data_IF_107674827315
#
_entry.id   IF_107674827315
#
_cell.length_a   1.000
_cell.length_b   1.000
_cell.length_c   1.000
_cell.angle_alpha   90.00
_cell.angle_beta   90.00
_cell.angle_gamma   90.00
#
_symmetry.space_group_name_H-M   'P 1'
#
loop_
_entity.id
_entity.type
_entity.pdbx_description
1 polymer ?
#
# COMPACT_ATOMS: atom_id res chain seq x y z
N UNK A 1 6.04 -13.72 -1.84
CA UNK A 1 5.43 -13.76 -0.66
C UNK A 1 4.14 -12.53 -0.74
N UNK A 2 3.04 -12.07 -0.27
CA UNK A 2 2.37 -11.03 -0.38
C UNK A 2 1.79 -10.69 1.03
N UNK A 3 2.48 -9.58 1.84
CA UNK A 3 1.87 -9.12 2.96
C UNK A 3 0.53 -8.18 2.63
N UNK A 4 -0.72 -8.76 3.62
CA UNK A 4 -1.69 -7.71 3.24
C UNK A 4 -1.97 -7.14 4.61
N UNK A 5 -2.52 -5.72 4.61
CA UNK A 5 -2.84 -5.25 5.41
C UNK A 5 -4.12 -4.56 6.10
N UNK A 6 -5.04 -5.04 6.74
CA UNK A 6 -6.39 -4.41 6.66
C UNK A 6 -6.63 -2.95 7.16
N UNK A 7 -7.95 -2.24 6.63
CA UNK A 7 -7.81 -1.48 7.26
C UNK A 7 -8.31 -0.79 8.85
N UNK A 8 -8.80 -0.09 9.57
CA UNK A 8 -9.18 0.10 10.48
C UNK A 8 -10.75 -0.53 10.54
N UNK A 9 -11.07 -0.81 11.51
CA UNK A 9 -12.31 -1.55 12.07
C UNK A 9 -13.00 -2.80 11.63
N UNK A 10 -11.46 -3.33 10.28
CA UNK A 10 -11.87 -4.53 9.98
C UNK A 10 -10.90 -5.71 10.33
N UNK A 11 -10.67 -6.85 10.15
CA UNK A 11 -10.08 -8.20 9.94
C UNK A 11 -9.40 -8.57 8.97
N UNK A 12 -8.31 -9.09 9.38
CA UNK A 12 -7.47 -9.72 7.82
C UNK A 12 -8.92 -10.80 7.74
N UNK A 13 -9.34 -11.48 8.04
CA UNK A 13 -10.16 -12.65 7.31
C UNK A 13 -11.40 -11.78 6.58
N UNK A 14 -11.68 -10.59 7.03
CA UNK A 14 -13.05 -10.07 6.43
C UNK A 14 -12.23 -9.48 4.90
N UNK A 15 -10.93 -8.91 5.27
CA UNK A 15 -10.19 -8.23 4.20
C UNK A 15 -9.85 -9.19 3.30
N UNK A 16 -9.20 -10.15 3.49
CA UNK A 16 -8.96 -11.31 2.65
C UNK A 16 -10.55 -11.83 1.68
N UNK A 17 -11.37 -11.74 2.05
CA UNK A 17 -12.59 -12.56 1.72
C UNK A 17 -12.83 -11.38 0.11
N UNK A 18 -12.89 -9.92 0.99
CA UNK A 18 -12.97 -8.71 -0.31
C UNK A 18 -11.76 -9.09 -1.32
N UNK A 19 -10.40 -8.94 -1.04
CA UNK A 19 -9.39 -8.29 -1.65
C UNK A 19 -8.74 -9.74 -2.90
N UNK A 20 -9.30 -10.80 -1.90
CA UNK A 20 -9.25 -11.86 -2.51
C UNK A 20 -7.41 -12.71 -3.03
N UNK A 21 -6.71 -12.41 -2.36
CA UNK A 21 -5.30 -12.76 -1.84
C UNK A 21 -5.03 -14.33 -2.02
N UNK A 22 -6.03 -14.74 -0.98
CA UNK A 22 -5.60 -16.24 -0.37
C UNK A 22 -6.51 -17.15 -2.34
N UNK A 23 -7.22 -16.76 -2.31
CA UNK A 23 -7.12 -17.08 -3.56
C UNK A 23 -6.28 -16.71 -4.90
N UNK A 24 -5.91 -15.98 -4.97
CA UNK A 24 -4.58 -15.73 -6.40
C UNK A 24 -3.93 -16.70 -5.79
N UNK A 25 -3.33 -16.52 -4.84
CA UNK A 25 -2.53 -17.35 -4.26
C UNK A 25 -2.42 -18.54 -4.03
N UNK A 26 -3.29 -19.61 -4.45
CA UNK A 26 -3.66 -20.91 -4.58
C UNK A 26 -3.60 -21.04 -6.18
N UNK A 27 -3.89 -19.88 -6.79
CA UNK A 27 -3.71 -20.30 -8.15
C UNK A 27 -2.18 -20.16 -8.67
N UNK A 28 -1.63 -19.30 -8.09
CA UNK A 28 -0.63 -18.30 -8.98
C UNK A 28 1.03 -19.04 -7.87
N UNK A 29 0.68 -20.19 -7.00
CA UNK A 29 1.61 -21.01 -5.83
C UNK A 29 2.50 -20.04 -5.24
N UNK A 30 1.86 -18.79 -4.55
CA UNK A 30 2.55 -17.98 -3.57
C UNK A 30 1.79 -17.68 -2.22
N UNK A 31 2.69 -17.11 -1.38
CA UNK A 31 2.21 -17.37 0.00
C UNK A 31 1.80 -15.80 0.18
N UNK A 32 0.71 -15.89 0.89
CA UNK A 32 0.12 -14.41 1.70
C UNK A 32 0.13 -14.60 3.06
N UNK A 33 1.02 -13.47 3.83
CA UNK A 33 0.90 -13.02 4.79
C UNK A 33 -0.25 -12.14 5.58
N UNK A 34 -1.16 -12.42 6.35
CA UNK A 34 -1.99 -11.40 7.05
C UNK A 34 -1.88 -11.24 8.56
N UNK A 35 -1.15 -10.07 8.63
CA UNK A 35 -1.10 -9.11 10.00
C UNK A 35 -2.47 -9.04 10.65
N UNK A 36 -3.08 -9.23 11.77
CA UNK A 36 -3.85 -8.66 12.57
C UNK A 36 -3.65 -7.73 13.62
N UNK A 37 -4.42 -6.68 13.24
CA UNK A 37 -4.35 -5.63 14.68
C UNK A 37 -5.43 -6.40 15.81
N UNK A 38 -4.66 -5.85 17.12
CA UNK A 38 -5.50 -6.00 18.44
C UNK A 38 -6.01 -4.72 18.96
N UNK A 39 -7.44 -4.94 19.63
CA UNK A 39 -8.35 -4.26 20.21
C UNK A 39 -7.52 -3.04 21.10
N UNK A 40 -6.39 -4.24 22.11
CA UNK A 40 -5.73 -3.67 23.09
C UNK A 40 -4.80 -2.33 22.50
N UNK A 41 -4.21 -2.73 21.68
CA UNK A 41 -3.22 -1.49 20.48
C UNK A 41 -3.78 -0.34 19.74
N UNK A 42 -5.30 -0.58 19.48
CA UNK A 42 -5.89 0.48 19.34
C UNK A 42 -7.31 0.05 19.07
N UNK A 43 -8.18 0.43 19.60
CA UNK A 43 -10.21 -0.05 19.62
C UNK A 43 -10.59 -0.26 18.60
N UNK A 44 -10.05 1.32 17.59
CA UNK A 44 -10.65 0.81 15.91
C UNK A 44 -10.08 -0.39 15.05
N UNK A 45 -8.95 -1.21 15.83
CA UNK A 45 -8.06 -1.93 15.67
C UNK A 45 -7.50 -1.68 14.15
N UNK A 46 -6.91 -0.36 13.96
CA UNK A 46 -5.96 0.58 13.25
C UNK A 46 -4.56 0.25 12.98
N UNK A 47 -3.99 0.09 12.14
CA UNK A 47 -2.38 0.07 12.21
C UNK A 47 -2.05 1.67 12.96
N UNK A 48 -0.67 1.75 13.90
CA UNK A 48 -0.85 2.48 14.75
C UNK A 48 0.52 3.72 13.22
N UNK A 49 0.25 3.39 12.10
CA UNK A 49 1.11 4.45 11.42
C UNK A 49 1.69 5.51 11.90
N UNK A 50 1.26 6.29 12.04
CA UNK A 50 1.39 7.93 12.46
C UNK A 50 2.05 8.20 14.14
N UNK A 51 2.54 6.91 15.20
CA UNK A 51 3.77 6.74 16.09
C UNK A 51 5.05 6.56 15.66
N UNK A 52 5.87 7.07 15.74
CA UNK A 52 7.24 6.88 15.03
C UNK A 52 7.96 5.93 16.45
N UNK A 53 7.18 5.84 17.47
CA UNK A 53 7.93 4.78 18.53
C UNK A 53 7.18 3.10 17.68
N UNK A 54 6.49 2.77 16.66
CA UNK A 54 5.94 1.89 16.14
C UNK A 54 5.87 1.76 14.94
N UNK A 55 6.32 3.07 13.96
CA UNK A 55 6.04 2.68 12.56
C UNK A 55 7.37 2.62 12.00
N UNK A 56 8.34 3.47 12.94
CA UNK A 56 10.27 3.26 12.53
C UNK A 56 10.60 2.09 12.59
N UNK A 57 11.74 1.46 11.92
CA UNK A 57 12.72 0.63 11.41
C UNK A 57 12.87 0.25 12.99
N UNK A 58 12.81 -1.15 12.76
CA UNK A 58 13.11 -1.96 14.17
C UNK A 58 12.13 -1.61 15.02
N UNK A 59 11.41 -1.14 15.14
CA UNK A 59 10.35 -0.47 16.38
C UNK A 59 8.82 -1.03 15.94
N UNK A 60 8.48 -1.67 17.17
CA UNK A 60 6.92 -1.43 16.95
C UNK A 60 6.46 -2.45 16.06
N UNK A 61 5.12 -1.73 15.60
CA UNK A 61 4.00 -2.89 14.48
C UNK A 61 4.84 -3.00 13.37
N UNK A 62 5.78 -2.27 12.74
CA UNK A 62 6.99 -2.14 11.50
C UNK A 62 7.53 -3.59 12.12
N UNK A 63 8.64 -3.71 13.09
CA UNK A 63 9.15 -4.90 13.60
C UNK A 63 8.48 -5.99 13.56
N UNK A 64 7.15 -6.00 14.25
CA UNK A 64 5.99 -7.27 14.08
C UNK A 64 6.04 -7.88 13.03
N UNK A 65 6.16 -6.67 12.09
CA UNK A 65 5.28 -7.52 10.26
C UNK A 65 6.95 -8.09 9.88
N UNK A 66 7.90 -7.37 10.02
CA UNK A 66 9.21 -7.95 9.38
C UNK A 66 9.62 -9.15 10.48
N UNK A 67 9.63 -9.86 11.47
CA UNK A 67 9.56 -10.80 12.03
C UNK A 67 8.51 -11.75 11.58
N UNK A 68 7.36 -11.45 11.49
CA UNK A 68 5.95 -12.23 10.50
C UNK A 68 6.53 -12.75 9.25
N UNK A 69 7.34 -11.95 8.32
CA UNK A 69 8.14 -12.33 6.79
C UNK A 69 9.07 -13.08 7.46
N UNK A 70 9.58 -12.67 8.22
CA UNK A 70 10.97 -14.14 8.75
C UNK A 70 10.46 -15.06 8.98
N UNK A 71 9.50 -14.88 9.90
CA UNK A 71 8.75 -16.23 10.44
C UNK A 71 8.80 -17.09 9.11
N UNK A 72 7.61 -16.64 8.21
CA UNK A 72 7.22 -17.48 7.41
C UNK A 72 7.98 -17.84 6.35
N UNK A 73 8.68 -17.36 6.16
CA UNK A 73 10.21 -17.28 5.38
C UNK A 73 11.11 -18.44 5.74
N UNK A 74 11.13 -18.33 6.84
CA UNK A 74 12.03 -19.81 7.71
C UNK A 74 11.27 -20.95 7.50
N UNK A 75 9.93 -20.71 7.90
CA UNK A 75 9.26 -22.08 7.91
C UNK A 75 8.70 -22.96 7.02
N UNK A 76 8.50 -22.34 5.94
CA UNK A 76 8.63 -22.38 4.33
C UNK A 76 9.49 -22.31 3.26
N UNK A 77 10.43 -21.91 3.71
CA UNK A 77 11.61 -21.91 2.62
C UNK A 77 11.52 -20.82 1.77
N UNK A 78 10.99 -19.84 2.07
CA UNK A 78 10.18 -18.61 1.15
C UNK A 78 11.34 -17.80 0.79
N UNK A 79 11.66 -17.55 -0.88
CA UNK A 79 12.76 -17.21 -1.16
C UNK A 79 11.88 -15.09 -0.76
N UNK A 80 13.03 -14.04 -0.28
CA UNK A 80 13.02 -12.91 0.06
C UNK A 80 12.65 -12.34 -1.39
N UNK A 81 13.50 -12.62 -2.18
CA UNK A 81 13.51 -11.72 -3.89
C UNK A 81 12.12 -10.72 -4.42
N UNK A 82 11.14 -11.78 -3.95
CA UNK A 82 9.40 -11.07 -4.39
C UNK A 82 8.58 -10.75 -3.05
N UNK A 83 8.80 -10.14 -1.77
CA UNK A 83 7.92 -9.93 -0.93
C UNK A 83 7.28 -8.83 -1.57
N UNK A 84 6.15 -8.62 -1.41
CA UNK A 84 5.45 -7.15 -1.77
C UNK A 84 3.91 -6.66 -0.23
N UNK A 85 3.93 -5.67 -0.29
CA UNK A 85 3.03 -5.24 0.72
C UNK A 85 1.85 -4.47 0.11
N UNK A 86 0.89 -4.61 0.23
CA UNK A 86 -0.01 -4.48 0.05
C UNK A 86 -1.58 -3.88 1.09
N UNK A 87 -1.98 -2.76 1.00
CA UNK A 87 -2.85 -2.29 1.82
C UNK A 87 -3.76 -1.30 1.83
N UNK A 88 -4.73 -1.08 2.46
CA UNK A 88 -5.88 -0.36 2.61
C UNK A 88 -6.13 0.96 3.86
N UNK A 89 -6.80 1.99 3.55
CA UNK A 89 -6.47 3.05 4.77
C UNK A 89 -5.24 2.88 5.79
N UNK A 90 -5.62 3.16 7.40
CA UNK A 90 -4.07 2.61 8.19
C UNK A 90 -3.42 1.73 7.24
N UNK A 91 -3.79 1.27 7.16
CA UNK A 91 -2.82 -0.68 6.45
C UNK A 91 -2.30 -0.28 4.80
N UNK A 92 -3.33 0.92 4.73
CA UNK A 92 -2.35 2.07 3.75
C UNK A 92 -1.53 2.49 3.81
N UNK A 93 -1.48 3.36 4.77
CA UNK A 93 0.01 3.91 5.74
C UNK A 93 1.00 3.06 5.93
N UNK A 94 -0.07 1.97 6.83
CA UNK A 94 1.15 0.98 7.15
C UNK A 94 2.31 0.13 6.37
N UNK A 95 1.47 0.11 4.67
CA UNK A 95 2.27 -0.69 3.93
C UNK A 95 3.45 0.52 3.36
N UNK A 96 3.11 1.73 3.34
CA UNK A 96 4.40 2.65 3.42
C UNK A 96 5.37 2.82 4.05
N UNK A 97 5.22 2.63 5.44
CA UNK A 97 5.93 2.49 6.50
C UNK A 97 6.55 1.12 6.34
N UNK A 98 6.10 -0.07 6.03
CA UNK A 98 7.19 -1.30 5.70
C UNK A 98 8.16 -0.77 4.69
N UNK A 99 7.36 -0.64 3.60
CA UNK A 99 8.16 -0.73 2.71
C UNK A 99 9.42 0.92 2.69
N UNK A 100 9.19 1.65 3.64
CA UNK A 100 10.20 2.94 4.09
C UNK A 100 11.57 2.27 5.09
N UNK A 101 10.50 1.47 6.22
CA UNK A 101 11.70 0.53 7.15
C UNK A 101 12.37 -0.20 6.41
N UNK A 102 12.23 -1.33 5.78
CA UNK A 102 12.83 -2.25 5.16
C UNK A 102 12.61 -2.12 3.35
N UNK A 103 13.27 -1.32 2.66
CA UNK A 103 13.56 -1.69 1.51
C UNK A 103 14.60 -2.77 0.87
N UNK A 104 15.09 -2.97 1.67
CA UNK A 104 16.27 -4.21 1.93
C UNK A 104 15.57 -6.17 2.00
N UNK A 105 13.98 -5.43 2.14
CA UNK A 105 13.21 -7.23 1.82
C UNK A 105 12.36 -7.08 1.34
N UNK A 106 11.52 -5.59 1.11
CA UNK A 106 10.63 -5.37 0.32
C UNK A 106 11.24 -5.09 -0.61
N UNK A 107 9.73 -5.77 -2.05
CA UNK A 107 10.39 -5.21 -3.50
C UNK A 107 9.33 -4.23 -4.08
N UNK A 108 8.59 -4.64 -3.70
CA UNK A 108 7.53 -3.34 -3.92
C UNK A 108 5.90 -3.36 -3.01
N UNK A 109 5.07 -2.36 -3.66
CA UNK A 109 3.58 -2.41 -2.59
C UNK A 109 2.89 -1.49 -3.20
N UNK A 110 1.24 -1.73 -2.71
CA UNK A 110 0.29 -1.02 -3.22
C UNK A 110 -0.15 -0.50 -2.10
N UNK A 111 -0.62 0.70 -1.97
CA UNK A 111 -1.02 1.60 -1.21
C UNK A 111 -2.58 2.15 -1.62
N UNK A 112 -3.86 1.76 -1.19
CA UNK A 112 -4.81 1.53 -1.57
C UNK A 112 -5.46 2.80 -0.57
N UNK A 113 -5.75 4.27 -0.53
CA UNK A 113 -6.29 5.44 0.46
C UNK A 113 -5.85 5.37 1.78
N UNK A 114 -4.39 5.34 1.28
CA UNK A 114 -3.03 5.43 2.14
C UNK A 114 -2.46 6.73 2.60
N UNK A 115 -1.30 7.30 3.40
CA UNK A 115 -0.60 8.04 3.46
C UNK A 115 0.43 7.91 3.43
N UNK A 116 1.67 9.00 3.23
CA UNK A 116 3.09 9.08 3.16
C UNK A 116 3.57 8.54 4.40
N UNK A 117 4.78 8.10 4.49
CA UNK A 117 5.63 7.59 5.36
C UNK A 117 5.90 9.00 6.29
N UNK A 118 5.49 9.14 7.76
CA UNK A 118 6.09 10.43 8.66
C UNK A 118 4.83 11.35 8.20
N UNK A 119 4.20 11.64 7.24
CA UNK A 119 3.43 12.37 7.78
C UNK A 119 2.43 12.75 8.85
N UNK A 120 2.62 12.60 9.48
CA UNK A 120 1.78 12.69 11.33
C UNK A 120 2.94 11.83 12.38
N UNK A 121 3.21 12.64 13.51
CA UNK A 121 3.73 11.83 14.81
C UNK A 121 2.88 11.75 15.50
N UNK A 122 1.75 12.18 15.79
CA UNK A 122 0.39 11.69 16.81
C UNK A 122 -0.67 11.60 16.15
N UNK A 123 -1.56 11.48 16.97
CA UNK A 123 -2.91 11.00 16.39
C UNK A 123 -4.03 12.30 16.14
N UNK A 124 -3.76 13.33 16.78
CA UNK A 124 -4.57 14.46 16.20
C UNK A 124 -3.75 15.08 15.20
N UNK A 125 -2.75 15.24 14.94
CA UNK A 125 -1.74 15.31 13.33
C UNK A 125 -2.25 14.51 12.90
N UNK A 126 -2.28 13.06 12.80
CA UNK A 126 -2.72 11.97 11.84
C UNK A 126 -4.15 12.46 11.73
N UNK A 127 -5.33 12.50 12.40
CA UNK A 127 -6.68 13.04 11.87
C UNK A 127 -6.07 14.46 10.94
N UNK A 128 -5.31 14.97 11.37
CA UNK A 128 -5.24 16.55 10.13
C UNK A 128 -5.13 16.24 9.37
N UNK A 129 -3.45 15.21 9.07
CA UNK A 129 -3.26 14.77 7.68
C UNK A 129 -4.43 13.97 6.78
N UNK A 130 -4.80 13.24 7.41
CA UNK A 130 -6.10 12.41 6.66
C UNK A 130 -7.34 13.23 6.18
N UNK A 131 -7.47 14.05 7.07
CA UNK A 131 -8.64 15.59 5.97
C UNK A 131 -7.94 16.20 4.72
N UNK A 132 -7.00 16.61 5.16
CA UNK A 132 -6.24 18.24 4.64
C UNK A 132 -5.24 17.77 3.56
N UNK A 133 -4.68 16.16 3.76
CA UNK A 133 -3.18 16.45 3.30
C UNK A 133 -2.27 16.74 4.23
N UNK A 134 -0.99 16.39 3.82
CA UNK A 134 0.56 17.11 4.18
C UNK A 134 0.52 17.68 3.18
N UNK A 135 1.33 19.02 3.81
CA UNK A 135 2.39 19.89 1.82
C UNK A 135 3.49 19.71 2.80
N UNK A 136 4.45 19.15 2.19
CA UNK A 136 6.30 19.28 1.79
C UNK A 136 6.66 18.87 1.00
N UNK A 137 7.99 20.04 0.59
CA UNK A 137 8.50 19.51 -0.52
C UNK A 137 8.77 18.32 -1.19
N UNK A 138 8.80 17.83 -2.15
CA UNK A 138 9.10 16.03 -1.94
C UNK A 138 10.31 15.44 -1.93
N UNK A 139 11.81 16.58 -1.63
CA UNK A 139 13.12 16.37 -1.16
C UNK A 139 12.15 16.29 0.67
N UNK A 140 11.65 16.85 1.02
CA UNK A 140 11.68 16.64 2.73
C UNK A 140 10.47 15.44 2.56
N UNK A 141 9.76 15.14 1.72
CA UNK A 141 8.98 13.76 1.76
C UNK A 141 10.18 12.23 1.70
N UNK A 142 10.60 12.59 0.80
CA UNK A 142 11.60 11.36 1.07
C UNK A 142 12.95 11.37 2.17
N UNK A 143 12.98 12.59 2.37
CA UNK A 143 14.25 12.60 3.57
C UNK A 143 13.50 11.81 4.85
N UNK A 144 12.51 11.70 5.10
CA UNK A 144 11.97 11.53 6.18
C UNK A 144 11.77 9.29 5.40
N UNK A 145 11.64 8.99 4.58
CA UNK A 145 11.98 7.65 4.22
C UNK A 145 13.50 7.30 4.12
N UNK A 146 14.35 8.34 3.75
CA UNK A 146 15.63 7.98 3.30
C UNK A 146 16.68 7.74 5.32
N UNK A 147 15.92 8.67 6.21
CA UNK A 147 16.48 8.55 7.67
C UNK A 147 15.79 7.80 8.23
N UNK A 148 15.06 6.78 8.02
CA UNK A 148 14.15 5.23 8.32
C UNK A 148 14.68 4.64 7.98
N UNK A 149 15.26 4.37 6.59
CA UNK A 149 15.71 3.50 5.75
C UNK A 149 16.80 2.79 6.28
N UNK A 150 17.66 1.80 5.81
CA UNK A 150 19.53 1.58 6.44
C UNK A 150 20.30 2.09 5.47
N UNK A 151 21.13 2.43 6.15
CA UNK A 151 22.14 3.29 5.12
C UNK A 151 22.38 2.95 3.55
N UNK A 152 22.49 1.61 3.31
CA UNK A 152 23.04 0.98 2.23
C UNK A 152 22.07 -0.08 1.32
N UNK A 153 20.87 0.93 0.93
CA UNK A 153 19.51 0.20 -0.07
C UNK A 153 20.17 0.66 -1.38
N UNK A 154 19.90 -0.83 -2.00
CA UNK A 154 20.45 -1.31 -3.10
C UNK A 154 18.86 -0.59 -4.22
N UNK A 155 18.22 -1.15 -3.75
CA UNK A 155 17.40 -0.90 -4.81
C UNK A 155 15.71 -0.45 -3.58
N UNK A 156 15.08 0.44 -3.98
CA UNK A 156 13.69 1.32 -3.77
C UNK A 156 12.96 0.26 -4.25
N UNK A 157 11.87 -0.21 -3.25
CA UNK A 157 10.69 -0.55 -3.31
C UNK A 157 9.74 0.08 -4.48
N UNK A 158 8.97 -0.88 -5.40
CA UNK A 158 8.23 0.18 -6.41
C UNK A 158 6.62 0.18 -5.79
N UNK A 159 6.21 1.38 -6.53
CA UNK A 159 5.13 1.71 -5.49
C UNK A 159 3.97 1.96 -6.40
N UNK A 160 2.61 1.42 -6.12
CA UNK A 160 1.57 1.54 -6.71
C UNK A 160 0.24 2.23 -5.82
N UNK A 161 -0.14 3.59 -5.92
CA UNK A 161 -0.43 4.32 -5.79
C UNK A 161 -2.11 4.48 -5.76
N UNK A 162 -3.46 4.19 -5.01
CA UNK A 162 -4.86 3.76 -5.70
C UNK A 162 -5.01 4.84 -4.41
N UNK A 163 -6.03 5.76 -5.29
CA UNK A 163 -7.00 6.58 -4.17
C UNK A 163 -8.35 7.06 -5.03
N UNK A 164 -9.56 6.76 -4.75
CA UNK A 164 -11.04 7.83 -4.49
C UNK A 164 -10.67 8.70 -4.66
N UNK A 165 -11.00 9.77 -5.80
CA UNK A 165 -11.56 10.97 -6.33
C UNK A 165 -12.43 11.57 -5.19
N UNK A 166 -13.29 11.26 -4.38
CA UNK A 166 -14.40 11.73 -3.47
C UNK A 166 -14.02 11.35 -1.80
N UNK A 167 -12.60 10.89 -2.03
CA UNK A 167 -12.65 9.72 -0.64
C UNK A 167 -12.85 10.94 0.72
N UNK A 168 -13.91 10.84 0.97
CA UNK A 168 -13.90 11.84 2.36
C UNK A 168 -13.67 11.59 3.30
N UNK A 169 -12.56 10.60 3.64
CA UNK A 169 -11.87 9.83 5.03
C UNK A 169 -10.09 10.34 5.01
N UNK A 170 -9.65 9.84 3.74
CA UNK A 170 -8.52 10.32 3.40
C UNK A 170 -8.33 11.11 2.01
N UNK A 171 -8.35 12.42 2.06
CA UNK A 171 -8.17 13.01 1.08
C UNK A 171 -7.09 13.05 0.37
N UNK A 172 -7.68 13.13 -1.33
CA UNK A 172 -6.82 12.61 -2.69
C UNK A 172 -5.71 13.44 -2.09
N UNK A 173 -5.20 14.32 -1.74
CA UNK A 173 -4.29 15.31 -1.46
C UNK A 173 -3.23 14.70 -1.00
N UNK A 174 -3.71 13.34 -0.14
CA UNK A 174 -2.83 12.36 0.07
C UNK A 174 -1.69 11.32 -0.68
N UNK A 175 -2.68 11.20 -1.52
CA UNK A 175 -2.38 10.45 -3.48
C UNK A 175 -1.11 11.41 -3.71
N UNK A 176 -1.41 11.95 -3.96
CA UNK A 176 -0.21 13.53 -4.40
C UNK A 176 1.00 13.35 -3.41
N UNK A 177 0.90 13.35 -2.20
CA UNK A 177 1.95 13.65 -1.16
C UNK A 177 2.92 12.10 -1.07
N UNK A 178 2.35 10.97 -1.47
CA UNK A 178 2.36 9.44 -1.57
C UNK A 178 3.56 10.05 -2.74
N UNK A 179 2.62 10.44 -4.04
CA UNK A 179 3.75 10.21 -5.68
C UNK A 179 4.95 11.11 -5.33
N UNK A 180 4.55 12.61 -4.41
CA UNK A 180 5.76 13.17 -4.21
C UNK A 180 7.41 12.40 -3.46
N UNK A 181 6.64 11.71 -2.49
CA UNK A 181 7.47 11.03 -1.75
C UNK A 181 8.40 9.82 -2.53
N UNK A 182 7.54 9.00 -3.42
CA UNK A 182 8.11 8.14 -3.79
C UNK A 182 9.05 8.47 -5.46
N UNK A 183 8.57 9.66 -5.45
CA UNK A 183 9.04 10.00 -6.75
C UNK A 183 10.53 10.42 -6.33
N UNK A 184 10.76 11.38 -5.11
CA UNK A 184 12.05 12.17 -4.81
C UNK A 184 12.87 10.51 -4.87
N UNK A 185 12.07 9.39 -3.90
CA UNK A 185 12.81 8.61 -3.37
C UNK A 185 13.85 7.69 -4.84
N UNK A 186 13.08 7.34 -5.79
CA UNK A 186 13.05 7.25 -7.00
C UNK A 186 14.32 8.06 -7.64
N UNK A 187 14.28 9.43 -7.72
CA UNK A 187 14.80 10.24 -8.40
C UNK A 187 13.97 10.90 -10.13
N UNK A 188 12.66 10.70 -9.74
CA UNK A 188 12.11 10.66 -10.76
C UNK A 188 11.64 12.33 -10.73
N UNK A 189 11.66 12.68 -12.36
CA UNK A 189 10.59 13.90 -12.69
C UNK A 189 9.56 14.02 -11.88
N UNK A 190 9.07 15.23 -12.34
CA UNK A 190 7.48 15.64 -11.88
C UNK A 190 6.25 15.20 -12.94
N UNK A 191 6.83 14.74 -14.40
CA UNK A 191 5.82 14.47 -15.14
C UNK A 191 5.76 13.04 -15.16
N UNK A 192 4.84 12.44 -15.49
CA UNK A 192 4.93 10.87 -15.89
C UNK A 192 5.52 10.18 -17.16
N UNK A 193 6.21 9.52 -17.29
CA UNK A 193 6.38 8.88 -18.60
C UNK A 193 5.26 8.48 -19.43
N UNK A 194 4.43 7.37 -18.97
CA UNK A 194 3.26 7.71 -19.24
C UNK A 194 1.98 8.27 -18.44
N UNK A 195 0.83 9.04 -19.60
CA UNK A 195 -0.33 8.93 -18.39
C UNK A 195 -1.91 8.66 -20.01
N UNK A 196 -2.95 8.06 -18.89
CA UNK A 196 -3.81 7.88 -19.26
C UNK A 196 -4.80 7.52 -18.86
N UNK A 197 -6.23 7.38 -19.32
CA UNK A 197 -7.48 6.58 -18.71
C UNK A 197 -8.09 5.37 -18.85
N UNK A 198 -8.07 4.34 -18.18
CA UNK A 198 -8.72 3.23 -18.01
C UNK A 198 -9.82 3.34 -17.17
N UNK A 199 -10.88 2.51 -17.77
CA UNK A 199 -12.51 2.32 -17.63
C UNK A 199 -12.74 4.21 -16.64
N UNK A 200 -12.96 4.16 -15.27
CA UNK A 200 -12.84 5.49 -14.73
C UNK A 200 -11.99 6.00 -13.96
N UNK A 201 -10.58 5.19 -14.37
CA UNK A 201 -9.29 5.71 -13.28
C UNK A 201 -8.48 6.40 -14.46
N UNK A 202 -7.96 7.75 -14.16
CA UNK A 202 -6.84 8.18 -14.33
C UNK A 202 -5.27 7.10 -13.78
N UNK A 203 -4.55 7.10 -14.77
CA UNK A 203 -3.40 6.19 -14.55
C UNK A 203 -2.17 6.84 -15.16
N UNK A 204 -1.29 7.13 -14.23
CA UNK A 204 -0.03 7.81 -14.42
C UNK A 204 1.26 7.04 -13.89
N UNK A 205 2.07 6.74 -14.99
CA UNK A 205 3.49 5.84 -14.42
C UNK A 205 4.84 6.64 -14.76
N UNK A 206 5.79 6.50 -14.16
CA UNK A 206 7.11 6.15 -13.79
C UNK A 206 8.35 5.39 -13.93
N UNK A 207 8.65 5.43 -15.24
CA UNK A 207 9.30 4.00 -15.59
C UNK A 207 10.73 4.18 -15.23
N UNK A 208 11.54 3.37 -15.29
CA UNK A 208 12.77 3.49 -15.04
C UNK A 208 13.75 3.78 -16.37
N UNK A 209 15.14 3.50 -16.27
CA UNK A 209 16.19 3.37 -17.95
C UNK A 209 15.57 1.90 -18.36
N UNK A 210 15.10 0.99 -17.54
CA UNK A 210 14.98 -0.30 -18.42
C UNK A 210 13.25 -0.43 -19.04
N UNK A 211 12.68 0.20 -18.65
CA UNK A 211 11.24 0.73 -19.04
C UNK A 211 10.06 -0.37 -17.81
N UNK A 212 10.92 -0.62 -16.91
CA UNK A 212 9.63 -1.32 -15.68
C UNK A 212 9.16 0.23 -14.98
N UNK A 213 7.88 0.11 -14.59
CA UNK A 213 7.50 0.91 -13.53
C UNK A 213 8.07 0.88 -12.76
N UNK A 214 8.50 2.09 -11.77
CA UNK A 214 8.93 1.69 -10.19
C UNK A 214 7.92 2.67 -9.48
N UNK A 215 6.79 3.52 -10.10
CA UNK A 215 5.71 4.63 -9.54
C UNK A 215 4.96 4.95 -9.91
N UNK A 216 3.71 4.45 -9.69
CA UNK A 216 2.28 4.58 -10.52
C UNK A 216 1.24 4.72 -9.55
N UNK A 217 0.28 5.65 -10.68
CA UNK A 217 -0.89 6.09 -9.23
C UNK A 217 -2.20 6.17 -10.00
N UNK A 218 -2.99 5.60 -9.61
CA UNK A 218 -4.36 5.32 -9.95
C UNK A 218 -5.62 6.01 -9.21
N UNK A 219 -6.33 7.29 -10.09
CA UNK A 219 -7.03 7.60 -9.65
C UNK A 219 -8.36 7.46 -9.95
N UNK A 220 -9.42 7.10 -9.33
CA UNK A 220 -10.48 6.68 -9.44
C UNK A 220 -12.01 7.10 -9.28
N UNK A 221 -12.47 8.13 -10.61
CA UNK A 221 -13.62 8.76 -10.27
C UNK A 221 -14.54 8.45 -9.92
N UNK A 222 -15.46 9.32 -8.89
CA UNK A 222 -16.45 9.12 -7.99
C UNK A 222 -16.12 7.72 -7.20
N UNK A 223 -15.33 7.35 -6.67
CA UNK A 223 -15.41 6.41 -5.61
C UNK A 223 -14.49 7.39 -4.38
N UNK A 224 -15.48 7.02 -3.07
CA UNK A 224 -14.88 6.84 -1.88
C UNK A 224 -14.00 6.26 -1.39
N UNK A 225 -13.61 6.40 0.17
CA UNK A 225 -13.22 5.67 0.96
C UNK A 225 -13.14 4.42 1.10
N UNK A 226 -12.16 3.51 0.33
CA UNK A 226 -12.34 2.03 -0.06
C UNK A 226 -11.09 1.10 -1.08
N UNK A 227 -11.02 -0.06 -0.39
CA UNK A 227 -11.17 -1.15 -1.56
C UNK A 227 -11.36 -0.99 -3.02
N UNK A 228 -11.27 -0.58 -4.07
CA UNK A 228 -11.72 -0.72 -5.38
C UNK A 228 -11.97 -2.59 -5.58
N UNK A 229 -12.65 -2.62 -5.74
CA UNK A 229 -12.95 -4.13 -6.24
C UNK A 229 -14.39 -4.29 -7.60
N UNK A 230 -14.57 -5.48 -8.13
CA UNK A 230 -15.53 -5.20 -9.32
C UNK A 230 -16.75 -5.47 -8.81
N UNK A 231 -17.44 -4.90 -9.28
CA UNK A 231 -19.24 -5.39 -8.47
C UNK A 231 -19.54 -6.67 -8.44
N UNK A 232 -18.82 -7.84 -9.09
CA UNK A 232 -19.09 -9.45 -9.06
C UNK A 232 -18.74 -10.03 -7.99
N UNK A 233 -17.37 -9.17 -8.10
CA UNK A 233 -17.06 -9.83 -6.06
C UNK A 233 -17.64 -8.99 -4.91
N UNK A 234 -18.15 -8.00 -5.37
CA UNK A 234 -19.01 -7.18 -4.07
C UNK A 234 -20.35 -8.16 -3.56
N UNK A 235 -21.15 -8.63 -5.05
CA UNK A 235 -22.41 -9.35 -4.81
C UNK A 235 -21.94 -10.49 -3.28
N UNK A 236 -20.85 -10.85 -3.26
CA UNK A 236 -20.66 -12.18 -2.00
C UNK A 236 -20.21 -11.77 -0.87
N UNK A 237 -19.92 -10.27 -1.03
CA UNK A 237 -19.29 -10.02 0.31
C UNK A 237 -20.65 -9.22 1.73
N UNK A 238 -20.80 -10.00 2.90
CA UNK A 238 -21.93 -9.54 3.95
C UNK A 238 -21.52 -8.29 4.42
N UNK A 239 -19.94 -7.75 4.58
CA UNK A 239 -19.74 -6.58 4.97
C UNK A 239 -19.15 -5.79 3.70
N UNK A 240 -19.67 -4.51 3.11
CA UNK A 240 -20.08 -3.82 2.21
C UNK A 240 -19.04 -2.81 2.71
N UNK A 241 -18.93 -2.27 3.91
CA UNK A 241 -18.64 -1.03 4.07
C UNK A 241 -17.61 -0.22 3.11
N UNK A 242 -16.32 -0.92 2.86
CA UNK A 242 -15.12 -0.64 2.81
C UNK A 242 -14.28 -1.34 1.40
N UNK A 243 -15.77 -1.70 1.04
CA UNK A 243 -15.40 -2.25 -0.27
C UNK A 243 -16.46 -1.79 -1.65
N UNK A 244 -15.76 -1.08 -2.48
CA UNK A 244 -16.30 -0.49 -3.38
C UNK A 244 -16.34 -0.93 -4.71
N UNK A 245 -17.64 -0.85 -5.47
CA UNK A 245 -17.86 -1.12 -6.95
C UNK A 245 -16.82 -0.22 -7.41
N UNK A 246 -15.43 -0.03 -8.25
CA UNK A 246 -14.59 0.60 -8.73
C UNK A 246 -14.38 -0.10 -10.74
N UNK A 247 -15.40 -1.21 -10.64
CA UNK A 247 -15.06 -1.83 -12.01
C UNK A 247 -13.90 -2.63 -12.49
N UNK A 248 -13.16 -2.67 -11.15
CA UNK A 248 -11.63 -2.94 -11.21
C UNK A 248 -11.05 -3.55 -9.76
N UNK A 249 -9.94 -4.84 -9.81
CA UNK A 249 -9.49 -4.98 -8.46
C UNK A 249 -8.31 -4.70 -8.68
N UNK A 250 -7.93 -3.99 -6.95
CA UNK A 250 -6.56 -2.95 -7.01
C UNK A 250 -5.63 -4.67 -6.84
N UNK A 251 -5.91 -5.51 -5.94
CA UNK A 251 -5.83 -6.59 -5.73
C UNK A 251 -4.92 -7.48 -6.92
N UNK A 252 -5.86 -7.65 -7.44
CA UNK A 252 -5.90 -8.30 -9.42
C UNK A 252 -5.10 -7.80 -9.96
N UNK A 253 -5.29 -6.35 -10.54
CA UNK A 253 -4.08 -5.35 -11.01
C UNK A 253 -2.37 -5.61 -10.14
N UNK A 254 -2.46 -5.78 -9.27
CA UNK A 254 -1.34 -5.68 -8.20
C UNK A 254 -0.64 -7.11 -8.44
N UNK A 255 -1.34 -7.89 -8.13
CA UNK A 255 -0.91 -9.59 -8.30
C UNK A 255 -0.31 -9.98 -9.91
N UNK A 256 -0.81 -9.17 -10.92
CA UNK A 256 -0.07 -9.38 -12.62
C UNK A 256 0.67 -8.27 -12.71
N UNK A 257 0.71 -6.81 -11.88
CA UNK A 257 2.07 -5.93 -12.11
C UNK A 257 3.22 -7.18 -11.50
N UNK A 258 2.76 -7.49 -10.27
CA UNK A 258 4.06 -8.22 -9.65
C UNK A 258 4.25 -10.08 -10.16
N UNK A 259 3.75 -10.26 -11.18
CA UNK A 259 3.77 -11.06 -12.17
C UNK A 259 3.61 -12.44 -11.28
N UNK A 260 2.62 -12.62 -10.42
CA UNK A 260 1.81 -13.69 -9.28
C UNK A 260 1.03 -14.40 -9.84
N UNK A 261 0.71 -13.85 -10.70
CA UNK A 261 -0.61 -14.34 -11.52
C UNK A 261 -0.82 -14.16 -13.21
N UNK A 262 -0.89 -14.18 -14.00
CA UNK A 262 -0.98 -14.28 -15.53
C UNK A 262 -1.85 -13.31 -16.14
N UNK A 263 -1.00 -12.84 -16.62
CA UNK A 263 -1.64 -11.12 -17.26
C UNK A 263 -2.92 -11.64 -18.08
N UNK A 264 -3.95 -10.81 -18.08
CA UNK A 264 -5.17 -10.95 -18.91
C UNK A 264 -5.07 -11.17 -20.24
N UNK A 265 -5.09 -11.91 -20.98
CA UNK A 265 -4.96 -11.82 -22.54
C UNK A 265 -5.90 -10.76 -22.91
N UNK A 266 -5.35 -9.99 -23.43
CA UNK A 266 -5.82 -9.19 -24.73
C UNK A 266 -6.67 -9.73 -25.74
#
# INVERSE_FOLDING_TARGET
MVVVLHGCLQTAKNFDRAAGWTQMARQGGFAVLYPEQKKVNNSNCCFNWFRPSVASRDRGEVASIRQMIESMQRRHKLSLDRVYVFGLSAGGAMAAAVMAAYPDIVSGGAIVAGLPFGAARDAMGALSVMRQGAKREPRAWGDLVRHNAPDDVKRWPTVSIWQGQDDQVVSPANAEALLAQWCDIHGLGDEPTQNGVIGNRQVRRWLDDNGETVVEQHLIASMDHGLPIAAAKLKRLTEKRFYLDAGVCASTEMARAWRLIPRKKS
#
